data_IF_424286331306
#
_entry.id   IF_424286331306
#
_cell.length_a   1.000
_cell.length_b   1.000
_cell.length_c   1.000
_cell.angle_alpha   90.00
_cell.angle_beta   90.00
_cell.angle_gamma   90.00
#
_symmetry.space_group_name_H-M   'P 1'
#
loop_
_entity.id
_entity.type
_entity.pdbx_description
1 polymer ?
#
# COMPACT_ATOMS: atom_id res chain seq x y z
N UNK A 1 -16.04 -10.74 35.06
CA UNK A 1 -15.67 -9.53 34.09
C UNK A 1 -15.47 -9.83 33.41
N UNK A 2 -15.52 -11.12 32.48
CA UNK A 2 -14.56 -11.91 31.58
C UNK A 2 -15.71 -12.23 30.09
N UNK A 3 -16.43 -12.05 29.84
CA UNK A 3 -16.91 -12.21 28.94
C UNK A 3 -16.97 -11.00 27.61
N UNK A 4 -16.87 -10.24 28.37
CA UNK A 4 -16.01 -8.49 27.09
C UNK A 4 -14.43 -8.99 26.83
N UNK A 5 -13.70 -9.45 28.05
CA UNK A 5 -12.36 -9.64 27.41
C UNK A 5 -12.43 -10.69 26.22
N UNK A 6 -13.28 -11.91 26.69
CA UNK A 6 -13.30 -12.98 25.23
C UNK A 6 -13.94 -12.77 24.00
N UNK A 7 -14.83 -11.66 23.83
CA UNK A 7 -15.05 -10.99 22.45
C UNK A 7 -13.86 -10.27 21.78
N UNK A 8 -13.84 -9.53 22.42
CA UNK A 8 -12.84 -8.64 22.11
C UNK A 8 -11.16 -9.65 21.75
N UNK A 9 -10.68 -10.30 22.45
CA UNK A 9 -9.81 -11.66 21.88
C UNK A 9 -10.17 -12.21 20.58
N UNK A 10 -10.95 -12.39 20.85
CA UNK A 10 -11.46 -13.32 19.68
C UNK A 10 -11.99 -12.55 18.37
N UNK A 11 -12.44 -11.04 18.63
CA UNK A 11 -12.53 -10.22 17.54
C UNK A 11 -11.32 -10.00 16.68
N UNK A 12 -10.48 -9.44 17.78
CA UNK A 12 -9.13 -9.02 17.74
C UNK A 12 -8.40 -10.12 16.75
N UNK A 13 -8.61 -11.58 16.86
CA UNK A 13 -7.31 -12.91 16.58
C UNK A 13 -8.63 -12.57 14.79
N UNK A 14 -9.67 -12.53 14.47
CA UNK A 14 -10.39 -12.64 13.41
C UNK A 14 -10.03 -11.23 12.67
N UNK A 15 -9.70 -10.40 12.90
CA UNK A 15 -9.43 -9.07 12.29
C UNK A 15 -8.01 -9.33 11.96
N UNK A 16 -7.10 -9.70 12.66
CA UNK A 16 -5.64 -10.59 12.32
C UNK A 16 -5.54 -11.13 11.01
N UNK A 17 -6.30 -12.54 11.69
CA UNK A 17 -6.58 -13.40 10.27
C UNK A 17 -7.18 -12.87 9.39
N UNK A 18 -7.78 -12.33 9.12
CA UNK A 18 -8.45 -11.62 7.73
C UNK A 18 -6.79 -10.32 7.32
N UNK A 19 -6.63 -9.59 8.06
CA UNK A 19 -5.50 -9.01 8.00
C UNK A 19 -4.65 -9.53 6.92
N UNK A 20 -4.30 -10.92 7.46
CA UNK A 20 -2.95 -11.70 6.49
C UNK A 20 -3.28 -11.84 5.78
N UNK A 21 -4.72 -12.76 5.89
CA UNK A 21 -5.33 -13.38 4.57
C UNK A 21 -5.47 -12.66 3.15
N UNK A 22 -6.04 -10.94 3.81
CA UNK A 22 -6.11 -9.92 3.29
C UNK A 22 -5.02 -9.06 2.34
N UNK A 23 -3.51 -9.22 2.71
CA UNK A 23 -2.58 -9.08 2.35
C UNK A 23 -2.09 -9.93 1.17
N UNK A 24 -2.18 -11.13 1.77
CA UNK A 24 -2.00 -12.46 0.58
C UNK A 24 -2.53 -12.14 -0.07
N UNK A 25 -3.62 -11.87 -0.53
CA UNK A 25 -4.80 -12.21 -1.24
C UNK A 25 -4.50 -10.71 -2.21
N UNK A 26 -4.60 -9.59 -1.95
CA UNK A 26 -4.65 -8.23 -2.60
C UNK A 26 -3.68 -7.77 -4.08
N UNK A 27 -2.42 -8.44 -3.91
CA UNK A 27 -1.46 -8.33 -4.92
C UNK A 27 -2.15 -8.96 -6.13
N UNK A 28 -2.76 -10.19 -5.77
CA UNK A 28 -3.00 -11.42 -6.73
C UNK A 28 -4.66 -10.72 -7.53
N UNK A 29 -5.82 -10.32 -6.64
CA UNK A 29 -6.55 -9.28 -6.77
C UNK A 29 -6.32 -8.04 -7.70
N UNK A 30 -5.46 -7.67 -7.23
CA UNK A 30 -5.05 -6.37 -8.21
C UNK A 30 -4.59 -6.70 -9.69
N UNK A 31 -3.72 -7.33 -9.57
CA UNK A 31 -3.21 -8.38 -11.11
C UNK A 31 -4.23 -8.60 -11.94
N UNK A 32 -4.84 -9.53 -11.19
CA UNK A 32 -6.18 -10.21 -12.01
C UNK A 32 -7.59 -8.83 -12.64
N UNK A 33 -7.96 -7.99 -12.17
CA UNK A 33 -8.31 -6.32 -12.57
C UNK A 33 -7.63 -6.01 -13.42
N UNK A 34 -6.28 -5.71 -12.58
CA UNK A 34 -5.47 -4.44 -13.73
C UNK A 34 -5.31 -5.61 -15.23
N UNK A 35 -5.02 -6.84 -15.30
CA UNK A 35 -4.79 -7.33 -16.68
C UNK A 35 -6.06 -8.17 -16.87
N UNK A 36 -7.29 -8.15 -16.56
CA UNK A 36 -8.36 -9.02 -17.06
C UNK A 36 -8.45 -10.24 -16.74
N UNK A 37 -7.12 -10.58 -16.09
CA UNK A 37 -6.94 -12.09 -16.26
C UNK A 37 -7.61 -12.80 -15.10
N UNK A 38 -8.55 -13.99 -15.00
CA UNK A 38 -9.06 -14.31 -13.90
C UNK A 38 -7.92 -14.77 -12.56
N UNK A 39 -8.31 -14.80 -11.91
CA UNK A 39 -7.06 -15.51 -10.39
C UNK A 39 -6.55 -16.82 -10.62
N UNK A 40 -7.30 -17.71 -11.02
CA UNK A 40 -6.65 -18.83 -11.45
C UNK A 40 -5.99 -19.05 -12.85
N UNK A 41 -5.83 -18.18 -13.77
CA UNK A 41 -4.87 -18.41 -15.07
C UNK A 41 -3.72 -17.43 -14.17
N UNK A 42 -3.64 -16.22 -13.46
CA UNK A 42 -2.66 -16.05 -13.12
C UNK A 42 -1.29 -16.16 -13.42
N UNK A 43 -0.85 -17.54 -12.60
CA UNK A 43 0.47 -18.16 -12.97
C UNK A 43 0.90 -18.17 -14.30
N UNK A 44 -0.38 -18.30 -15.13
CA UNK A 44 0.31 -18.99 -16.32
C UNK A 44 0.28 -17.74 -17.51
N UNK A 45 -0.08 -16.82 -17.42
CA UNK A 45 -0.37 -15.97 -17.51
C UNK A 45 1.16 -13.53 -17.06
N UNK A 46 1.26 -14.44 -16.10
CA UNK A 46 2.46 -13.43 -15.26
C UNK A 46 3.43 -13.73 -14.49
N UNK A 47 4.34 -13.78 -14.78
CA UNK A 47 5.42 -14.59 -14.75
C UNK A 47 5.65 -14.37 -13.11
N UNK A 48 5.90 -15.58 -12.37
CA UNK A 48 5.97 -15.95 -10.78
C UNK A 48 6.86 -14.76 -10.12
N UNK A 49 8.11 -14.76 -11.08
CA UNK A 49 9.09 -13.54 -9.93
C UNK A 49 7.99 -11.89 -9.96
N UNK A 50 7.10 -11.59 -11.09
CA UNK A 50 6.46 -10.10 -11.06
C UNK A 50 5.48 -10.57 -9.66
N UNK A 51 4.72 -11.86 -9.79
CA UNK A 51 3.87 -12.06 -8.39
C UNK A 51 4.35 -12.00 -7.38
N UNK A 52 5.57 -12.80 -7.23
CA UNK A 52 6.51 -12.76 -5.96
C UNK A 52 6.73 -11.20 -5.37
N UNK A 53 7.72 -10.70 -6.29
CA UNK A 53 7.77 -8.91 -5.85
C UNK A 53 7.06 -8.28 -5.45
N UNK A 54 5.52 -8.43 -6.28
CA UNK A 54 4.69 -7.14 -5.64
C UNK A 54 3.92 -7.80 -4.37
N UNK A 55 3.95 -8.88 -4.48
CA UNK A 55 3.55 -9.93 -3.19
C UNK A 55 4.07 -8.93 -1.69
N UNK A 56 5.70 -9.28 -2.36
CA UNK A 56 6.67 -9.24 -1.16
C UNK A 56 6.85 -7.44 -0.88
N UNK A 57 6.20 -6.92 -1.33
CA UNK A 57 6.51 -5.03 -1.39
C UNK A 57 5.58 -4.76 -0.97
N UNK A 58 4.37 -5.10 -1.16
CA UNK A 58 2.88 -5.10 -0.70
C UNK A 58 2.89 -5.24 0.98
N UNK A 59 3.34 -6.84 1.37
CA UNK A 59 3.64 -7.10 2.47
C UNK A 59 4.26 -6.15 3.28
N UNK A 60 5.61 -5.92 2.77
CA UNK A 60 6.35 -5.30 3.48
C UNK A 60 6.16 -3.53 3.87
N UNK A 61 5.13 -3.07 2.99
CA UNK A 61 4.95 -2.11 3.11
C UNK A 61 3.98 -2.05 4.44
N UNK A 62 2.67 -2.86 4.20
CA UNK A 62 1.56 -2.73 5.10
C UNK A 62 2.13 -3.00 6.41
N UNK A 63 3.03 -3.92 6.58
CA UNK A 63 3.83 -4.52 7.88
C UNK A 63 4.26 -3.20 8.47
N UNK A 64 5.90 -2.19 7.67
CA UNK A 64 6.45 -1.14 7.71
C UNK A 64 5.21 0.00 8.52
N UNK A 65 4.27 0.23 7.60
CA UNK A 65 3.37 1.61 7.84
C UNK A 65 2.30 0.96 9.11
N UNK A 66 2.32 -0.51 9.70
CA UNK A 66 1.48 -0.78 11.07
C UNK A 66 -0.29 -0.68 9.90
N UNK A 67 -0.41 -0.99 8.85
CA UNK A 67 -2.07 -0.66 8.40
C UNK A 67 -2.57 -1.44 9.01
N UNK A 68 -3.64 -1.39 9.63
CA UNK A 68 -4.97 -2.42 10.02
C UNK A 68 -5.47 -2.84 8.82
N UNK A 69 -6.68 -3.71 8.66
CA UNK A 69 -7.36 -3.84 7.63
C UNK A 69 -8.37 -3.37 6.71
N UNK A 70 -8.59 -2.04 7.36
CA UNK A 70 -9.45 -1.26 7.14
C UNK A 70 -8.62 -0.06 5.96
N UNK A 71 -7.43 0.02 6.30
CA UNK A 71 -6.45 0.70 4.97
C UNK A 71 -6.19 -0.05 3.93
N UNK A 72 -5.90 -1.59 3.99
CA UNK A 72 -5.81 -2.83 2.94
C UNK A 72 -6.76 -2.83 2.62
N UNK A 73 -8.29 -2.78 2.66
CA UNK A 73 -9.42 -2.35 2.42
C UNK A 73 -9.89 -1.11 1.53
N UNK A 74 -9.11 -0.01 1.74
CA UNK A 74 -9.43 1.16 1.03
C UNK A 74 -8.56 1.21 -0.34
N UNK A 75 -7.35 0.70 0.01
CA UNK A 75 -6.13 0.44 -0.70
C UNK A 75 -7.05 -0.29 -2.00
N UNK A 76 -7.47 -1.38 -1.82
CA UNK A 76 -7.84 -2.71 -2.56
C UNK A 76 -9.15 -1.89 -3.52
N UNK A 77 -9.88 -0.80 -2.51
CA UNK A 77 -10.89 -0.34 -3.82
C UNK A 77 -10.18 0.35 -4.35
N UNK A 78 -9.34 1.73 -4.10
CA UNK A 78 -8.69 2.66 -4.90
C UNK A 78 -8.07 1.86 -6.31
N UNK A 79 -7.62 0.93 -6.15
CA UNK A 79 -6.89 0.06 -6.75
C UNK A 79 -8.35 -0.57 -8.25
N UNK A 80 -9.24 -0.75 -7.65
CA UNK A 80 -10.23 -1.11 -8.49
C UNK A 80 -11.12 -0.20 -9.08
N UNK A 81 -11.25 1.09 -8.39
CA UNK A 81 -11.78 2.25 -9.22
C UNK A 81 -10.79 2.57 -10.13
N UNK A 82 -9.90 2.35 -9.91
CA UNK A 82 -8.64 3.12 -11.22
C UNK A 82 -8.85 2.18 -12.13
N UNK A 83 -8.88 0.67 -12.37
CA UNK A 83 -9.16 -0.14 -13.06
C UNK A 83 -10.85 0.14 -13.69
N UNK A 84 -11.24 0.71 -12.96
CA UNK A 84 -13.00 0.72 -13.39
C UNK A 84 -12.85 2.25 -14.52
N UNK A 85 -12.61 3.67 -13.96
CA UNK A 85 -12.24 4.71 -14.63
C UNK A 85 -11.46 5.06 -15.90
N UNK A 86 -10.14 4.42 -15.60
CA UNK A 86 -9.16 4.13 -16.82
C UNK A 86 -8.69 2.82 -17.82
N UNK A 87 -9.94 2.57 -18.27
CA UNK A 87 -9.68 0.89 -18.85
C UNK A 87 -8.00 0.80 -19.96
N UNK A 88 -7.75 2.35 -20.67
CA UNK A 88 -6.76 2.67 -21.50
C UNK A 88 -5.50 2.31 -20.76
N UNK A 89 -5.79 2.82 -19.15
CA UNK A 89 -4.28 2.72 -18.44
C UNK A 89 -3.55 1.17 -18.37
N UNK A 90 -4.40 0.39 -18.39
CA UNK A 90 -4.43 -1.24 -18.32
C UNK A 90 -3.08 -1.24 -19.28
N UNK A 91 -1.87 -1.63 -18.58
CA UNK A 91 -0.54 -1.84 -19.06
C UNK A 91 0.63 -2.99 -18.44
N UNK A 92 1.35 -3.02 -18.61
CA UNK A 92 2.20 -3.82 -18.11
C UNK A 92 3.66 -3.23 -17.55
N UNK A 93 3.82 -2.82 -16.71
CA UNK A 93 5.09 -2.67 -16.04
C UNK A 93 4.97 -1.50 -14.73
N UNK A 94 3.58 -0.90 -14.22
CA UNK A 94 3.22 -0.13 -13.59
C UNK A 94 2.86 -0.63 -12.10
N UNK A 95 2.13 -1.59 -12.19
CA UNK A 95 1.35 -2.70 -11.22
C UNK A 95 1.91 -2.20 -9.73
N UNK A 96 3.61 -2.83 -9.37
CA UNK A 96 4.25 -2.12 -8.43
C UNK A 96 4.36 -0.63 -7.64
N UNK A 97 4.39 0.19 -8.84
CA UNK A 97 3.97 1.57 -8.69
C UNK A 97 2.89 2.14 -8.18
N UNK A 98 1.69 1.43 -9.21
CA UNK A 98 0.28 1.53 -8.57
C UNK A 98 -0.15 1.59 -7.36
N UNK A 99 -0.03 0.02 -7.03
CA UNK A 99 -0.02 -0.65 -5.22
C UNK A 99 0.91 0.61 -4.12
N UNK A 100 2.01 1.20 -4.54
CA UNK A 100 2.61 1.76 -3.85
C UNK A 100 1.57 3.36 -3.48
N UNK A 101 1.18 3.61 -4.67
CA UNK A 101 0.20 4.80 -4.68
C UNK A 101 -0.97 4.78 -4.23
N UNK A 102 -1.42 3.72 -4.33
CA UNK A 102 -2.95 3.34 -3.43
C UNK A 102 -2.84 3.48 -2.15
N UNK A 103 -1.70 2.30 -1.33
CA UNK A 103 -1.52 2.73 -0.26
C UNK A 103 -1.06 3.91 0.33
N UNK A 104 -0.26 4.75 -0.40
CA UNK A 104 0.11 5.95 0.00
C UNK A 104 -1.04 6.98 0.01
N UNK A 105 -1.73 6.97 -0.74
CA UNK A 105 -2.80 7.99 -0.59
C UNK A 105 -4.06 7.62 0.36
N UNK A 106 -4.52 6.10 0.34
CA UNK A 106 -5.12 5.08 1.48
C UNK A 106 -4.26 5.96 2.77
N UNK A 107 -3.47 6.37 3.19
CA UNK A 107 -2.19 6.46 4.25
C UNK A 107 -3.12 8.02 4.28
N UNK A 108 -2.95 8.96 3.50
CA UNK A 108 -3.13 10.28 3.40
C UNK A 108 -4.75 10.50 3.94
N UNK A 109 -5.53 10.15 3.15
CA UNK A 109 -7.25 9.65 3.87
C UNK A 109 -7.82 9.41 4.70
N UNK A 110 -7.11 8.34 5.43
CA UNK A 110 -7.38 8.23 6.49
C UNK A 110 -6.62 8.16 7.82
N UNK A 111 -5.84 8.59 7.71
CA UNK A 111 -5.21 9.74 9.20
C UNK A 111 -5.01 11.31 8.84
N UNK A 112 -5.17 11.57 9.43
CA UNK A 112 -4.65 13.01 10.02
C UNK A 112 -3.50 13.33 10.06
N UNK A 113 -2.45 12.44 10.15
CA UNK A 113 -1.39 12.47 10.74
C UNK A 113 -0.35 11.35 9.65
N UNK A 114 0.25 11.88 9.15
CA UNK A 114 0.72 10.89 7.62
C UNK A 114 2.01 10.85 7.38
N UNK A 115 2.42 9.75 6.75
CA UNK A 115 3.82 9.96 6.70
C UNK A 115 3.71 11.05 5.14
N UNK A 116 4.83 11.29 5.37
CA UNK A 116 5.31 12.43 4.10
C UNK A 116 5.71 11.60 2.83
N UNK A 117 5.65 12.39 1.40
CA UNK A 117 6.28 12.09 0.18
C UNK A 117 7.94 11.31 0.52
N UNK A 118 8.33 12.02 1.23
CA UNK A 118 9.94 11.84 1.31
C UNK A 118 9.96 10.53 2.44
N UNK A 119 9.18 10.10 3.21
CA UNK A 119 9.16 8.67 3.74
C UNK A 119 8.46 8.07 2.84
N UNK A 120 7.69 8.28 2.27
CA UNK A 120 7.18 6.93 1.05
C UNK A 120 8.07 6.32 -0.52
N UNK A 121 9.26 7.80 -0.49
CA UNK A 121 9.99 7.57 -1.10
C UNK A 121 11.01 6.74 -0.79
N UNK A 122 11.45 6.65 0.68
CA UNK A 122 12.34 6.10 1.07
C UNK A 122 12.01 4.54 1.60
N UNK A 123 10.57 3.99 1.99
CA UNK A 123 10.63 2.47 1.90
C UNK A 123 9.91 2.06 0.82
N UNK A 124 9.49 2.79 -0.57
CA UNK A 124 9.24 2.77 -1.69
C UNK A 124 10.35 2.05 -2.69
N UNK A 125 11.56 2.99 -2.40
CA UNK A 125 12.90 3.16 -3.47
C UNK A 125 11.97 3.56 -4.94
N UNK A 126 10.87 4.36 -4.78
CA UNK A 126 10.77 5.39 -5.31
C UNK A 126 11.29 6.85 -5.77
N UNK A 127 12.21 7.33 -6.66
CA UNK A 127 12.09 8.83 -6.23
C UNK A 127 11.37 9.62 -6.46
N UNK A 128 11.69 10.84 -4.88
CA UNK A 128 10.89 11.23 -4.71
C UNK A 128 10.08 12.55 -5.85
N UNK A 129 10.93 12.75 -6.64
CA UNK A 129 10.14 13.80 -7.82
C UNK A 129 9.14 12.90 -8.86
N UNK A 130 9.71 11.50 -8.84
CA UNK A 130 8.38 10.49 -9.70
C UNK A 130 7.50 10.22 -8.55
N UNK A 131 7.79 10.29 -7.51
CA UNK A 131 6.38 9.71 -6.28
C UNK A 131 5.49 10.79 -6.40
N UNK A 132 6.05 12.25 -6.50
CA UNK A 132 4.89 13.39 -6.37
C UNK A 132 4.98 13.27 -7.31
N UNK A 133 4.80 13.29 -9.11
CA UNK A 133 4.16 13.65 -10.29
C UNK A 133 3.24 12.19 -10.11
N UNK A 134 3.51 10.80 -9.42
CA UNK A 134 2.79 10.03 -9.85
C UNK A 134 1.57 10.18 -8.82
N UNK A 135 1.94 10.73 -7.53
CA UNK A 135 0.55 11.08 -6.40
C UNK A 135 -0.37 12.14 -7.31
N UNK A 136 0.11 12.91 -7.92
CA UNK A 136 -0.55 13.88 -8.78
C UNK A 136 -1.59 12.82 -9.55
N UNK A 137 -0.96 12.70 -10.60
CA UNK A 137 -1.24 11.63 -11.63
C UNK A 137 -2.53 10.78 -10.91
N UNK A 138 -2.51 10.25 -9.95
CA UNK A 138 -3.19 8.95 -9.54
C UNK A 138 -4.28 9.75 -8.56
N UNK A 139 -4.17 10.75 -7.74
CA UNK A 139 -5.34 11.65 -7.52
C UNK A 139 -6.40 11.91 -8.50
N UNK A 140 -5.67 12.56 -9.95
CA UNK A 140 -6.33 13.11 -10.95
C UNK A 140 -7.06 11.95 -11.84
N UNK A 141 -6.69 10.65 -12.05
CA UNK A 141 -6.97 9.56 -12.34
C UNK A 141 -8.51 9.17 -11.54
N UNK A 142 -8.65 9.84 -10.09
CA UNK A 142 -9.53 8.92 -9.59
C UNK A 142 -10.34 10.65 -9.54
N UNK A 143 -10.45 11.29 -10.21
CA UNK A 143 -11.07 12.62 -10.15
C UNK A 143 -11.36 13.56 -8.63
N UNK A 144 -10.44 13.26 -7.87
CA UNK A 144 -10.35 13.43 -6.20
C UNK A 144 -11.08 13.07 -5.75
N UNK A 145 -12.10 12.30 -6.00
CA UNK A 145 -12.54 11.54 -5.37
C UNK A 145 -12.57 10.23 -4.51
N UNK A 146 -11.88 10.76 -3.59
CA UNK A 146 -11.10 9.64 -2.25
C UNK A 146 -12.12 9.45 -1.33
N UNK A 147 -13.36 9.83 -1.48
CA UNK A 147 -14.01 9.69 0.38
C UNK A 147 -14.90 8.20 -0.16
N UNK A 148 -14.46 7.02 0.22
CA UNK A 148 -15.28 6.03 0.36
C UNK A 148 -16.87 5.98 1.22
N UNK A 149 -17.88 6.19 0.73
CA UNK A 149 -19.12 6.52 1.67
C UNK A 149 -19.60 4.95 2.64
N UNK A 150 -19.43 4.89 3.49
CA UNK A 150 -19.98 3.86 4.57
C UNK A 150 -20.56 2.53 4.05
N UNK A 151 -21.68 3.15 3.22
CA UNK A 151 -22.23 2.02 2.76
C UNK A 151 -21.54 1.49 1.81
N UNK A 152 -21.00 2.10 0.79
CA UNK A 152 -20.20 1.57 -0.12
C UNK A 152 -18.80 0.51 -0.05
N UNK A 153 -18.52 1.31 1.16
CA UNK A 153 -17.30 0.57 2.23
C UNK A 153 -17.87 -0.74 2.75
N UNK A 154 -19.13 -0.79 3.37
CA UNK A 154 -19.20 -1.88 4.04
C UNK A 154 -19.78 -3.01 2.71
N UNK A 155 -20.50 -2.48 2.18
CA UNK A 155 -20.55 -3.34 0.63
C UNK A 155 -18.93 -4.40 0.08
N UNK A 156 -18.02 -3.37 0.10
CA UNK A 156 -16.35 -3.43 -0.85
C UNK A 156 -16.15 -4.57 0.59
N UNK A 157 -16.16 -4.41 1.89
CA UNK A 157 -15.57 -4.85 2.72
C UNK A 157 -15.92 -6.52 2.98
N UNK A 158 -17.40 -6.40 2.55
CA UNK A 158 -18.36 -7.69 2.61
C UNK A 158 -17.81 -8.74 1.37
N UNK A 159 -17.42 -8.01 0.21
CA UNK A 159 -17.27 -8.80 -1.13
C UNK A 159 -15.80 -9.16 -1.10
N UNK A 160 -14.86 -8.17 -0.50
CA UNK A 160 -13.81 -8.74 -0.42
C UNK A 160 -13.15 -9.96 1.24
N UNK A 161 -13.88 -10.18 1.73
CA UNK A 161 -14.44 -11.00 2.65
C UNK A 161 -14.49 -12.15 2.21
N UNK A 162 -15.63 -12.37 1.03
CA UNK A 162 -16.17 -13.53 0.54
C UNK A 162 -15.39 -14.13 -0.53
N UNK A 163 -14.48 -12.94 -1.34
CA UNK A 163 -13.50 -13.62 -2.53
C UNK A 163 -11.84 -14.13 -1.55
N UNK A 164 -11.97 -13.77 -0.50
CA UNK A 164 -10.42 -13.85 0.23
C UNK A 164 -10.85 -15.37 1.15
N UNK A 165 -12.23 -15.21 1.73
CA UNK A 165 -12.55 -17.06 2.24
C UNK A 165 -12.67 -17.70 1.24
N UNK A 166 -12.87 -17.84 -0.04
CA UNK A 166 -12.74 -18.44 -1.35
C UNK A 166 -11.75 -18.57 -1.80
N UNK A 167 -10.82 -17.64 -1.82
CA UNK A 167 -9.08 -18.03 -2.08
C UNK A 167 -8.46 -19.00 -0.97
N UNK A 168 -8.55 -18.69 0.19
CA UNK A 168 -8.32 -19.70 1.81
C UNK A 168 -8.94 -20.59 1.44
N UNK A 169 -9.75 -21.17 0.87
CA UNK A 169 -10.77 -22.41 0.91
C UNK A 169 -9.74 -23.28 -0.01
N UNK A 170 -8.95 -22.57 -1.37
CA UNK A 170 -8.08 -22.99 -2.33
C UNK A 170 -6.97 -23.52 -1.99
N UNK A 171 -6.48 -24.17 -1.32
CA UNK A 171 -5.70 -24.51 -0.31
C UNK A 171 -4.30 -24.83 -1.33
N UNK A 172 -4.34 -25.26 -2.63
CA UNK A 172 -3.35 -25.78 -3.24
C UNK A 172 -3.20 -24.56 -3.73
N UNK A 173 -3.53 -23.38 -4.40
CA UNK A 173 -3.34 -22.30 -5.04
C UNK A 173 -2.48 -21.00 -4.10
N UNK A 174 -3.02 -21.22 -2.45
CA UNK A 174 -2.27 -20.56 -1.77
C UNK A 174 -0.90 -21.25 -1.17
N UNK A 175 -1.04 -22.17 -1.43
CA UNK A 175 0.55 -23.03 -1.24
C UNK A 175 1.26 -22.48 -2.03
N UNK A 176 1.39 -22.68 -3.25
CA UNK A 176 2.26 -22.17 -4.64
C UNK A 176 2.42 -21.35 -4.29
N UNK A 177 1.40 -19.58 -4.34
CA UNK A 177 1.72 -18.49 -4.16
C UNK A 177 2.59 -18.28 -2.64
N UNK A 178 2.29 -18.43 -1.49
CA UNK A 178 2.86 -18.61 -0.95
C UNK A 178 4.80 -19.27 -0.62
N UNK A 179 4.86 -20.15 -1.22
CA UNK A 179 5.72 -20.80 -1.68
C UNK A 179 7.09 -19.97 -2.25
N UNK A 180 6.58 -19.26 -2.89
CA UNK A 180 7.14 -18.42 -4.21
C UNK A 180 7.50 -16.90 -3.72
N UNK A 181 6.69 -16.79 -2.34
CA UNK A 181 6.73 -15.54 -1.58
C UNK A 181 8.12 -15.60 -0.58
N UNK A 182 8.15 -16.71 0.34
CA UNK A 182 8.50 -16.92 1.46
C UNK A 182 9.90 -17.78 0.69
N UNK A 183 10.16 -18.53 -0.02
CA UNK A 183 11.39 -19.13 -0.33
C UNK A 183 12.81 -18.63 -0.61
N UNK A 184 12.78 -16.79 -1.06
CA UNK A 184 13.66 -16.22 -1.22
C UNK A 184 13.58 -15.07 0.35
N UNK A 185 13.20 -14.71 1.56
CA UNK A 185 13.30 -14.18 2.55
C UNK A 185 14.48 -14.72 3.45
N UNK A 186 14.95 -16.10 2.78
CA UNK A 186 16.22 -16.48 3.43
C UNK A 186 17.05 -16.17 3.27
N UNK A 187 17.49 -15.66 1.87
CA UNK A 187 18.93 -15.14 1.67
C UNK A 187 19.34 -14.05 1.05
N UNK A 188 18.31 -13.04 1.99
CA UNK A 188 18.41 -11.82 1.90
C UNK A 188 18.85 -10.89 3.07
N UNK A 189 19.43 -11.83 4.15
CA UNK A 189 20.04 -11.33 5.60
C UNK A 189 21.29 -10.79 5.37
N UNK A 190 22.24 -10.86 4.44
CA UNK A 190 23.59 -10.34 4.11
C UNK A 190 23.58 -9.02 3.77
N UNK A 191 23.98 -7.76 3.98
CA UNK A 191 24.36 -6.34 4.02
C UNK A 191 23.31 -5.48 3.48
N UNK A 192 22.53 -4.88 4.64
CA UNK A 192 22.53 -3.39 4.92
C UNK A 192 22.72 -3.45 6.56
N UNK A 193 23.30 -2.84 7.13
CA UNK A 193 23.59 -2.00 8.28
C UNK A 193 22.78 -0.25 8.03
N UNK A 194 21.21 -0.45 7.87
CA UNK A 194 20.55 0.61 7.86
C UNK A 194 20.24 0.84 9.13
N UNK A 195 20.14 2.68 9.26
CA UNK A 195 19.79 2.90 10.94
C UNK A 195 18.42 2.81 11.11
N UNK A 196 18.25 2.44 12.02
CA UNK A 196 16.84 2.50 12.55
C UNK A 196 16.01 3.73 12.66
N UNK A 197 15.59 4.62 11.61
CA UNK A 197 15.32 6.10 11.84
C UNK A 197 13.86 5.83 11.83
N UNK A 198 13.71 5.58 13.33
CA UNK A 198 12.45 6.10 13.97
C UNK A 198 11.60 6.92 13.35
N UNK A 199 10.52 6.93 12.00
CA UNK A 199 10.09 8.10 10.97
C UNK A 199 9.85 9.12 12.35
N UNK A 200 10.37 10.36 12.01
CA UNK A 200 9.99 12.05 13.43
C UNK A 200 8.70 12.36 13.24
N UNK A 201 7.78 12.28 13.95
CA UNK A 201 6.36 12.45 14.77
C UNK A 201 5.78 13.54 13.07
N UNK A 202 4.78 13.31 12.91
CA UNK A 202 4.00 14.28 12.58
C UNK A 202 3.87 15.23 12.59
N UNK A 203 4.01 16.60 11.08
CA UNK A 203 4.40 17.69 11.63
C UNK A 203 3.12 18.10 11.69
N UNK A 204 3.13 19.00 12.34
CA UNK A 204 1.68 20.10 12.48
C UNK A 204 1.62 21.04 11.53
N UNK A 205 0.50 21.43 11.62
CA UNK A 205 -0.35 22.32 10.38
C UNK A 205 0.83 23.49 10.36
N UNK A 206 0.77 23.94 9.64
CA UNK A 206 1.47 25.62 9.37
C UNK A 206 0.86 26.54 9.63
N UNK A 207 0.92 26.90 10.84
CA UNK A 207 -0.07 28.24 10.64
C UNK A 207 0.72 29.20 10.63
N UNK A 208 -0.08 30.04 9.24
CA UNK A 208 -0.05 31.41 8.68
C UNK A 208 0.42 32.91 8.98
N UNK A 209 1.38 33.01 9.88
CA UNK A 209 1.93 34.11 10.33
C UNK A 209 2.92 34.10 10.52
N UNK A 210 3.98 35.14 9.76
CA UNK A 210 5.33 35.89 9.64
C UNK A 210 6.24 35.65 9.86
N UNK A 211 7.33 35.42 8.78
CA UNK A 211 8.13 35.81 7.61
C UNK A 211 8.79 35.76 6.92
N UNK A 212 8.33 36.16 5.44
CA UNK A 212 9.42 36.81 4.33
C UNK A 212 10.37 38.27 5.10
N UNK A 213 11.26 37.63 5.63
CA UNK A 213 12.46 38.61 6.32
C UNK A 213 13.82 38.06 6.84
N UNK A 214 14.46 38.02 5.97
CA UNK A 214 15.97 38.16 5.97
C UNK A 214 16.73 38.65 4.50
N UNK A 215 16.66 39.30 3.35
CA UNK A 215 17.58 39.97 2.78
C UNK A 215 18.72 40.77 3.88
N UNK A 216 19.82 39.63 3.89
CA UNK A 216 21.19 40.48 3.28
C UNK A 216 22.72 39.77 3.54
N UNK A 217 23.04 39.64 2.51
CA UNK A 217 24.59 39.97 2.89
C UNK A 217 25.75 39.47 3.98
N UNK A 218 26.19 38.34 3.89
CA UNK A 218 27.66 39.05 3.40
C UNK A 218 28.63 37.97 2.90
N UNK A 219 28.95 38.80 1.78
CA UNK A 219 30.76 38.21 1.28
C UNK A 219 31.67 38.16 2.26
N UNK A 220 32.88 37.64 2.29
CA UNK A 220 34.29 37.92 2.23
C UNK A 220 34.48 35.96 1.45
N UNK A 221 35.56 35.91 0.82
CA UNK A 221 36.90 36.13 0.13
C UNK A 221 37.03 34.39 0.57
N UNK A 222 38.07 33.94 0.60
CA UNK A 222 39.08 33.97 -0.43
C UNK A 222 39.61 32.12 -1.20
N UNK A 223 39.79 31.82 -2.01
CA UNK A 223 41.49 31.94 -2.24
C UNK A 223 41.09 30.65 -3.72
N UNK A 224 42.40 31.21 -4.71
CA UNK A 224 42.99 30.94 -6.10
C UNK A 224 42.40 30.23 -7.00
#
# INVERSE_FOLDING_TARGET
MDYLKSNNSNKKYNDSHFLNALIDFSPLYFLSIWRDIPINQLSNHVSSKLISDLSKKFRYLVEITKFPYQCVLSCTYYLYMLSKKHPELKGYGSEKNLMVMALMVTNKMLYDNTYSNKTWSEISDIPLDELNIMELEFCGVLDYNLNIDPKNYGIWENYMRTLVSKFENDSVKRLNYLKTARGLTAESKLNTKQKICNPPSPITPITPVDEYSCINRNRKHQIY
#
